data_IF_519696303743
#
_entry.id   IF_519696303743
#
_cell.length_a   1.000
_cell.length_b   1.000
_cell.length_c   1.000
_cell.angle_alpha   90.00
_cell.angle_beta   90.00
_cell.angle_gamma   90.00
#
_symmetry.space_group_name_H-M   'P 1'
#
loop_
_entity.id
_entity.type
_entity.pdbx_description
1 polymer ?
#
# COMPACT_ATOMS: atom_id res chain seq x y z
N UNK A 1 1.65 -10.58 -18.59
CA UNK A 1 0.68 -9.67 -17.81
C UNK A 1 1.58 -8.39 -17.36
N UNK A 2 1.38 -7.61 -17.36
CA UNK A 2 2.02 -6.47 -16.71
C UNK A 2 2.19 -6.10 -15.35
N UNK A 3 2.96 -5.46 -14.89
CA UNK A 3 3.10 -5.42 -13.26
C UNK A 3 2.12 -4.54 -12.59
N UNK A 4 1.07 -4.04 -13.32
CA UNK A 4 -0.02 -3.24 -13.01
C UNK A 4 -1.03 -4.11 -13.10
N UNK A 5 -1.52 -4.80 -13.75
CA UNK A 5 -2.28 -6.36 -13.94
C UNK A 5 -2.04 -7.58 -12.67
N UNK A 6 -0.32 -7.84 -12.37
CA UNK A 6 -0.02 -8.60 -11.41
C UNK A 6 -0.50 -8.04 -9.89
N UNK A 7 -0.36 -6.75 -9.95
CA UNK A 7 -0.91 -6.14 -8.95
C UNK A 7 -2.68 -5.87 -8.97
N UNK A 8 -3.07 -5.50 -9.44
CA UNK A 8 -4.25 -5.52 -9.53
C UNK A 8 -5.11 -6.56 -8.99
N UNK A 9 -4.52 -8.23 -9.38
CA UNK A 9 -4.75 -9.37 -9.23
C UNK A 9 -4.36 -9.89 -8.03
N UNK A 10 -3.47 -9.22 -7.39
CA UNK A 10 -2.73 -9.44 -5.76
C UNK A 10 -4.13 -8.68 -5.24
N UNK A 11 -4.12 -7.19 -5.25
CA UNK A 11 -5.50 -6.36 -4.33
C UNK A 11 -7.02 -7.42 -4.63
N UNK A 12 -7.21 -7.93 -5.66
CA UNK A 12 -8.40 -8.64 -5.80
C UNK A 12 -8.59 -9.82 -4.97
N UNK A 13 -7.56 -10.84 -5.15
CA UNK A 13 -7.08 -11.78 -3.97
C UNK A 13 -7.52 -11.32 -2.55
N UNK A 14 -7.00 -10.37 -2.03
CA UNK A 14 -7.12 -9.10 -0.80
C UNK A 14 -8.42 -9.18 -0.29
N UNK A 15 -9.14 -8.82 -1.19
CA UNK A 15 -10.46 -8.78 -1.11
C UNK A 15 -11.35 -7.22 -1.63
N UNK A 16 -10.21 -6.49 -2.20
CA UNK A 16 -10.84 -5.23 -3.35
C UNK A 16 -11.66 -5.99 -4.54
N UNK A 17 -12.95 -5.24 -4.80
CA UNK A 17 -13.52 -5.57 -5.83
C UNK A 17 -12.80 -5.19 -7.25
N UNK A 18 -12.94 -5.63 -8.49
CA UNK A 18 -11.92 -5.79 -9.62
C UNK A 18 -11.48 -4.30 -10.04
N UNK A 19 -13.16 -3.36 -10.00
CA UNK A 19 -12.67 -1.87 -10.97
C UNK A 19 -11.73 -1.14 -9.45
N UNK A 20 -11.81 -1.66 -8.29
CA UNK A 20 -10.71 -1.09 -7.04
C UNK A 20 -9.90 -1.60 -7.06
N UNK A 21 -9.16 -2.58 -7.12
CA UNK A 21 -8.14 -3.16 -7.62
C UNK A 21 -7.29 -3.11 -8.73
N UNK A 22 -7.69 -2.16 -9.58
CA UNK A 22 -7.34 -1.69 -10.86
C UNK A 22 -7.04 -0.55 -10.27
N UNK A 23 -7.46 0.35 -9.75
CA UNK A 23 -7.05 1.66 -9.46
C UNK A 23 -5.94 1.76 -8.11
N UNK A 24 -6.20 0.44 -7.23
CA UNK A 24 -5.04 0.37 -6.01
C UNK A 24 -3.82 -0.10 -6.84
N UNK A 25 -3.90 -0.86 -7.89
CA UNK A 25 -2.22 -0.88 -8.62
C UNK A 25 -1.86 -0.06 -8.93
N UNK A 26 -2.67 1.25 -10.07
CA UNK A 26 -1.88 2.32 -10.22
C UNK A 26 -1.17 3.19 -9.07
N UNK A 27 -2.21 3.34 -8.18
CA UNK A 27 -1.47 4.47 -6.80
C UNK A 27 -0.30 3.68 -6.18
N UNK A 28 -0.35 1.98 -6.13
CA UNK A 28 0.97 1.67 -5.18
C UNK A 28 2.09 1.55 -6.23
N UNK A 29 2.07 1.29 -7.88
CA UNK A 29 3.09 1.71 -8.67
C UNK A 29 3.41 3.25 -8.62
N UNK A 30 2.28 4.55 -8.43
CA UNK A 30 2.71 5.72 -8.59
C UNK A 30 3.16 6.51 -7.23
N UNK A 31 2.80 5.60 -6.42
CA UNK A 31 3.67 6.03 -4.59
C UNK A 31 4.83 5.38 -4.74
N UNK A 32 4.96 3.79 -4.97
CA UNK A 32 6.39 3.62 -4.81
C UNK A 32 7.60 4.71 -5.92
N UNK A 33 6.89 5.10 -7.04
CA UNK A 33 7.92 5.85 -7.73
C UNK A 33 8.57 7.41 -7.00
N UNK A 34 7.04 7.54 -6.07
CA UNK A 34 7.14 9.17 -5.48
C UNK A 34 8.01 8.80 -3.90
N UNK A 35 7.76 7.46 -3.71
CA UNK A 35 8.72 7.13 -2.01
C UNK A 35 10.13 6.92 -2.47
N UNK A 36 10.57 6.37 -3.84
CA UNK A 36 11.62 5.86 -4.39
C UNK A 36 12.63 7.78 -4.73
N UNK A 37 12.02 8.59 -4.94
CA UNK A 37 12.84 10.04 -5.26
C UNK A 37 12.62 10.83 -3.64
N UNK A 38 11.46 10.34 -3.13
CA UNK A 38 11.73 11.13 -2.04
C UNK A 38 12.89 10.82 -0.42
N UNK A 39 12.90 9.36 -0.97
CA UNK A 39 13.76 8.79 0.39
C UNK A 39 14.84 8.41 -0.37
N UNK A 40 15.77 9.10 -1.28
CA UNK A 40 16.46 8.05 -2.38
C UNK A 40 17.11 6.41 -2.21
N UNK A 41 15.52 5.85 -2.16
CA UNK A 41 15.85 4.27 -2.10
C UNK A 41 15.82 3.65 -3.19
N UNK A 42 15.71 2.54 -3.29
CA UNK A 42 15.26 1.66 -5.11
C UNK A 42 13.47 1.50 -4.81
N UNK A 43 12.81 1.76 -6.08
CA UNK A 43 11.11 1.71 -6.51
C UNK A 43 11.19 0.33 -6.12
N UNK A 44 11.97 -0.84 -6.24
CA UNK A 44 11.55 -2.37 -5.75
C UNK A 44 10.81 -2.07 -4.08
N UNK A 45 12.39 -1.73 -3.30
CA UNK A 45 11.90 -1.53 -1.79
C UNK A 45 10.92 -0.75 -1.11
N UNK A 46 10.44 0.37 -1.86
CA UNK A 46 9.41 1.54 -1.56
C UNK A 46 8.11 0.44 -2.23
N UNK A 47 8.03 -0.24 -2.62
CA UNK A 47 6.87 -1.14 -3.31
C UNK A 47 6.41 -2.21 -2.70
N UNK A 48 7.71 -2.97 -2.32
CA UNK A 48 7.61 -4.55 -1.43
C UNK A 48 7.06 -3.77 0.25
N UNK A 49 7.93 -2.67 0.69
CA UNK A 49 6.99 -2.23 1.87
C UNK A 49 5.92 -1.48 1.68
N UNK A 50 5.12 -0.77 0.52
CA UNK A 50 3.71 -0.35 0.56
C UNK A 50 2.85 -1.56 0.02
N UNK A 51 3.11 -3.03 0.15
CA UNK A 51 2.09 -4.33 -0.22
C UNK A 51 2.85 -4.87 0.87
N UNK A 52 3.62 -4.49 1.79
CA UNK A 52 3.64 -5.45 3.14
C UNK A 52 2.54 -4.77 4.13
N UNK A 53 2.00 -3.53 3.57
CA UNK A 53 1.42 -2.26 4.40
C UNK A 53 0.05 -3.25 3.61
N UNK A 54 -0.48 -3.33 2.80
CA UNK A 54 -1.98 -3.66 2.46
C UNK A 54 -2.31 -5.23 2.98
N UNK A 55 -1.19 -5.76 3.03
CA UNK A 55 -1.49 -6.93 3.76
C UNK A 55 -1.78 -6.98 4.73
N UNK A 56 -1.23 -6.36 5.49
CA UNK A 56 -1.39 -5.83 7.11
C UNK A 56 -2.59 -5.21 7.21
N UNK A 57 -3.11 -4.30 6.40
CA UNK A 57 -4.38 -3.31 6.24
C UNK A 57 -5.58 -4.37 6.02
N UNK A 58 -5.20 -5.61 5.10
CA UNK A 58 -6.29 -6.35 4.63
C UNK A 58 -6.84 -7.38 5.59
N UNK A 59 -5.76 -7.32 6.82
CA UNK A 59 -5.81 -8.09 7.80
C UNK A 59 -6.40 -7.90 9.31
N UNK A 60 -6.57 -6.45 8.77
CA UNK A 60 -7.02 -5.59 9.96
C UNK A 60 -5.73 -5.23 11.08
N UNK A 61 -4.38 -5.14 10.85
CA UNK A 61 -3.41 -5.23 11.35
C UNK A 61 -2.69 -3.42 11.07
N UNK A 62 -2.64 -3.24 12.54
CA UNK A 62 -1.91 -1.92 12.55
C UNK A 62 -0.14 -1.68 12.62
N UNK A 63 0.30 -1.45 11.35
CA UNK A 63 1.87 -1.98 11.33
C UNK A 63 2.57 -0.63 12.33
N UNK A 64 3.38 -1.06 13.34
CA UNK A 64 4.69 -0.09 14.32
C UNK A 64 4.73 1.15 13.76
N UNK A 65 4.24 1.19 12.02
CA UNK A 65 4.84 2.88 11.49
C UNK A 65 4.01 3.76 11.78
N UNK A 66 2.72 2.85 12.39
CA UNK A 66 1.18 4.08 12.45
C UNK A 66 0.93 4.13 14.54
N UNK A 67 1.66 4.82 14.83
CA UNK A 67 1.16 4.78 16.19
C UNK A 67 0.00 5.45 16.25
N UNK A 68 -0.77 4.46 17.43
CA UNK A 68 -2.30 4.98 17.74
C UNK A 68 -2.23 5.85 18.01
N UNK A 69 -2.80 6.81 17.15
CA UNK A 69 -3.46 8.58 17.59
C UNK A 69 -3.88 8.60 18.92
N UNK A 70 -3.56 8.79 20.16
CA UNK A 70 -4.54 9.07 20.99
C UNK A 70 -5.60 10.28 20.62
N UNK A 71 -6.77 9.89 20.98
CA UNK A 71 -7.83 10.85 20.66
C UNK A 71 -7.54 12.10 21.45
N UNK A 72 -7.45 13.20 20.94
CA UNK A 72 -7.19 14.71 21.92
C UNK A 72 -7.88 14.28 23.28
N UNK A 73 -7.34 14.46 24.18
CA UNK A 73 -7.68 15.35 25.66
C UNK A 73 -8.65 16.40 25.46
N UNK A 74 -9.90 15.63 25.72
CA UNK A 74 -11.31 16.66 26.01
C UNK A 74 -11.04 17.31 27.62
N UNK A 75 -10.64 18.06 27.87
CA UNK A 75 -10.30 18.66 28.91
C UNK A 75 -11.46 20.01 28.99
#
# INVERSE_FOLDING_TARGET
MSEAEQLAQLCARLGAPPSQAAVMAEQLLKRADQLALERGRPREEMLEHLLRLVVKGSAGEVPADFPATQPPDTR
#
